data_IF_565562930322
#
_entry.id   IF_565562930322
#
_cell.length_a   1.000
_cell.length_b   1.000
_cell.length_c   1.000
_cell.angle_alpha   90.00
_cell.angle_beta   90.00
_cell.angle_gamma   90.00
#
_symmetry.space_group_name_H-M   'P 1'
#
loop_
_entity.id
_entity.type
_entity.pdbx_description
1 polymer ?
#
# COMPACT_ATOMS: atom_id res chain seq x y z
N UNK A 1 30.55 11.52 -22.73
CA UNK A 1 28.68 10.66 -22.96
C UNK A 1 28.94 10.95 -21.14
N UNK A 2 27.71 11.77 -20.82
CA UNK A 2 27.68 11.09 -19.35
C UNK A 2 26.84 10.40 -19.08
N UNK A 3 26.74 9.79 -18.33
CA UNK A 3 25.95 8.45 -18.18
C UNK A 3 24.99 8.69 -17.48
N UNK A 4 23.55 8.50 -17.96
CA UNK A 4 22.70 8.73 -16.89
C UNK A 4 22.21 8.01 -15.90
N UNK A 5 22.15 8.14 -14.38
CA UNK A 5 21.87 6.87 -13.52
C UNK A 5 20.84 6.22 -13.90
N UNK A 6 21.04 4.93 -14.20
CA UNK A 6 20.31 3.69 -14.56
C UNK A 6 19.66 3.37 -12.94
N UNK A 7 18.41 4.76 -12.91
CA UNK A 7 17.09 4.54 -12.10
C UNK A 7 17.05 2.82 -12.05
N UNK A 8 17.56 2.08 -11.22
CA UNK A 8 16.90 0.02 -11.01
C UNK A 8 15.41 0.34 -11.26
N UNK A 9 15.25 0.49 -12.66
CA UNK A 9 13.19 0.63 -12.45
C UNK A 9 12.71 -0.88 -12.21
N UNK A 10 13.32 -1.95 -11.64
CA UNK A 10 12.90 -3.06 -10.79
C UNK A 10 12.98 -2.83 -9.50
N UNK A 11 13.44 -1.97 -8.36
CA UNK A 11 13.29 -1.63 -7.32
C UNK A 11 11.95 -1.65 -6.50
N UNK A 12 11.54 -2.24 -5.61
CA UNK A 12 10.15 -2.13 -5.30
C UNK A 12 9.84 -0.77 -4.60
N UNK A 13 9.12 -0.01 -5.25
CA UNK A 13 8.63 1.53 -4.32
C UNK A 13 7.20 1.01 -3.34
N UNK A 14 7.42 1.86 -2.02
CA UNK A 14 6.50 2.08 -1.06
C UNK A 14 4.77 2.80 -1.77
N UNK A 15 5.54 3.96 -2.45
CA UNK A 15 4.23 4.44 -3.13
C UNK A 15 4.25 4.46 -4.84
N UNK A 16 3.58 4.05 -5.18
CA UNK A 16 3.51 3.72 -6.77
C UNK A 16 4.32 5.12 -7.35
N UNK A 17 4.07 6.09 -7.00
CA UNK A 17 3.86 7.71 -7.43
C UNK A 17 5.43 8.04 -7.73
N UNK A 18 6.19 7.18 -6.63
CA UNK A 18 7.37 7.71 -6.40
C UNK A 18 7.87 8.53 -4.90
N UNK A 19 6.56 9.32 -4.84
CA UNK A 19 6.34 10.86 -4.13
C UNK A 19 6.75 10.15 -2.19
N UNK A 20 7.26 11.54 -2.11
CA UNK A 20 7.57 11.26 -0.21
C UNK A 20 6.38 10.72 0.23
N UNK A 21 6.52 9.81 1.22
CA UNK A 21 5.97 9.12 2.37
C UNK A 21 6.02 10.44 3.75
N UNK A 22 4.59 10.05 4.31
CA UNK A 22 4.45 11.24 5.60
C UNK A 22 5.21 10.21 6.64
N UNK A 23 6.42 10.87 6.80
CA UNK A 23 7.42 10.60 8.22
C UNK A 23 6.83 10.39 9.42
N UNK A 24 5.85 10.59 9.44
CA UNK A 24 4.65 10.34 10.85
C UNK A 24 3.69 9.52 11.19
N UNK A 25 4.03 8.53 9.58
CA UNK A 25 3.12 7.17 10.43
C UNK A 25 3.98 6.00 11.14
N UNK A 26 3.59 5.45 12.18
CA UNK A 26 4.15 4.87 12.53
C UNK A 26 3.25 3.49 12.66
N UNK A 27 3.41 2.18 12.10
CA UNK A 27 2.74 1.04 12.28
C UNK A 27 3.59 0.02 12.66
N UNK A 28 2.96 -0.99 13.72
CA UNK A 28 3.62 -1.77 14.48
C UNK A 28 3.52 -2.97 14.13
N UNK A 29 2.58 -3.13 13.04
CA UNK A 29 2.51 -4.47 12.64
C UNK A 29 2.77 -5.00 11.11
N UNK A 30 3.13 -4.36 10.23
CA UNK A 30 4.09 -4.97 8.96
C UNK A 30 5.07 -5.87 8.98
N UNK A 31 5.37 -6.48 9.98
CA UNK A 31 6.43 -7.58 10.31
C UNK A 31 5.38 -8.49 11.44
N UNK A 32 4.53 -9.11 11.26
CA UNK A 32 4.33 -9.96 12.20
C UNK A 32 4.94 -10.73 12.74
N UNK A 33 6.16 -10.08 14.22
CA UNK A 33 6.13 -11.02 15.42
C UNK A 33 7.16 -10.18 16.20
N UNK A 34 6.38 -9.87 17.52
CA UNK A 34 7.40 -9.99 18.44
C UNK A 34 8.35 -8.82 19.36
N UNK A 35 8.33 -8.24 18.45
CA UNK A 35 9.55 -6.80 18.38
C UNK A 35 8.47 -5.63 18.75
N UNK A 36 8.76 -5.22 19.71
CA UNK A 36 8.06 -4.04 20.24
C UNK A 36 8.91 -2.62 19.52
N UNK A 37 9.14 -2.75 18.52
CA UNK A 37 9.95 -1.85 17.51
C UNK A 37 8.80 -1.28 16.86
N UNK A 38 7.81 -0.23 17.30
CA UNK A 38 7.01 0.79 15.76
C UNK A 38 7.57 0.66 14.51
N UNK A 39 7.84 0.69 13.87
CA UNK A 39 8.63 0.45 12.39
C UNK A 39 7.80 1.35 11.79
N UNK A 40 8.73 2.58 10.85
CA UNK A 40 8.24 3.79 10.23
C UNK A 40 7.97 3.40 8.84
N UNK A 41 7.09 4.25 8.33
CA UNK A 41 6.99 3.80 6.72
C UNK A 41 8.22 4.13 6.01
N UNK A 42 8.99 4.94 6.25
CA UNK A 42 10.24 4.81 6.09
C UNK A 42 11.24 4.06 6.40
N UNK A 43 11.22 3.43 6.98
CA UNK A 43 11.73 1.55 6.78
C UNK A 43 11.56 0.74 6.59
N UNK A 44 10.00 1.00 6.55
CA UNK A 44 9.06 0.13 5.22
C UNK A 44 9.49 0.23 3.92
N UNK A 45 9.84 1.46 3.38
CA UNK A 45 10.36 2.08 1.94
C UNK A 45 11.43 1.36 1.89
N UNK A 46 12.65 1.42 2.65
CA UNK A 46 14.04 1.20 2.61
C UNK A 46 13.94 -0.64 2.40
N UNK A 47 12.80 -1.18 3.33
CA UNK A 47 12.81 -2.76 3.15
C UNK A 47 12.49 -3.01 1.52
N UNK A 48 11.56 -2.42 1.57
CA UNK A 48 10.56 -2.40 0.40
C UNK A 48 11.92 -2.23 -1.21
N UNK A 49 12.50 -1.50 -1.04
CA UNK A 49 13.50 -1.85 -2.21
C UNK A 49 14.53 -3.20 -2.25
N UNK A 50 14.43 -4.08 -1.35
CA UNK A 50 15.17 -5.39 -1.56
C UNK A 50 14.14 -5.76 -2.44
N UNK A 51 12.68 -6.09 -2.73
CA UNK A 51 12.24 -6.60 -3.65
C UNK A 51 11.94 -5.63 -5.37
N UNK A 52 11.34 -6.86 -5.52
CA UNK A 52 11.44 -6.76 -7.19
C UNK A 52 10.18 -5.96 -7.56
N UNK A 53 9.63 -4.62 -8.36
CA UNK A 53 8.22 -4.39 -8.64
C UNK A 53 7.41 -5.46 -8.83
N UNK A 54 7.52 -6.35 -9.42
CA UNK A 54 7.13 -7.18 -10.55
C UNK A 54 6.97 -8.58 -9.45
N UNK A 55 7.12 -8.31 -8.14
CA UNK A 55 7.07 -9.36 -7.21
C UNK A 55 5.52 -9.35 -6.30
N UNK A 56 5.08 -10.47 -5.78
CA UNK A 56 3.76 -9.82 -5.04
C UNK A 56 4.19 -9.18 -3.95
N UNK A 57 5.29 -9.63 -3.21
CA UNK A 57 5.37 -8.73 -2.14
C UNK A 57 5.88 -7.48 -2.13
N UNK A 58 5.85 -6.76 -3.63
CA UNK A 58 6.17 -5.42 -3.45
C UNK A 58 4.26 -4.85 -3.38
N UNK A 59 3.27 -5.78 -4.04
CA UNK A 59 1.88 -5.28 -4.14
C UNK A 59 1.48 -4.83 -2.66
N UNK A 60 2.27 -6.01 -1.70
CA UNK A 60 1.81 -5.66 -0.52
C UNK A 60 2.40 -4.65 0.15
N UNK A 61 3.55 -4.13 -0.06
CA UNK A 61 4.00 -2.93 0.40
C UNK A 61 3.12 -1.49 -0.26
N UNK A 62 3.24 -1.78 -1.52
CA UNK A 62 2.22 -0.70 -1.87
C UNK A 62 0.94 -0.48 -1.24
N UNK A 63 -0.12 -1.50 -0.94
CA UNK A 63 -1.02 -1.59 -0.59
C UNK A 63 -1.14 -1.01 0.75
N UNK A 64 0.18 -1.40 2.03
CA UNK A 64 -0.25 -0.88 3.76
C UNK A 64 0.61 0.97 2.80
N UNK A 65 1.29 1.28 2.05
CA UNK A 65 1.86 2.15 1.75
C UNK A 65 0.57 3.16 1.40
N UNK A 66 -0.63 3.07 0.42
CA UNK A 66 -1.53 3.78 0.60
C UNK A 66 -2.69 3.39 1.51
N UNK A 67 -2.88 2.73 2.25
CA UNK A 67 -3.06 2.42 3.42
C UNK A 67 -3.18 2.95 4.86
N UNK A 68 -1.41 3.22 5.04
CA UNK A 68 -1.39 3.55 6.24
C UNK A 68 0.06 4.87 6.17
N UNK A 69 0.69 4.49 4.65
CA UNK A 69 2.22 5.52 4.91
C UNK A 69 1.55 7.04 4.12
N UNK A 70 0.31 7.06 3.42
CA UNK A 70 -0.28 8.46 3.00
C UNK A 70 -0.07 8.27 1.88
N UNK A 71 0.94 7.31 0.92
CA UNK A 71 0.83 7.16 -0.48
C UNK A 71 -0.09 7.48 -1.15
N UNK A 72 0.10 8.82 -2.13
CA UNK A 72 -1.14 9.26 -2.97
C UNK A 72 -1.58 7.76 -3.85
N UNK A 73 -2.26 7.64 -4.31
CA UNK A 73 -3.24 6.30 -5.20
C UNK A 73 -3.83 6.90 -6.16
N UNK A 74 -3.04 7.65 -7.60
CA UNK A 74 -4.14 8.09 -8.16
C UNK A 74 -4.97 6.76 -8.58
N UNK A 75 -6.54 7.40 -8.17
CA UNK A 75 -7.64 6.19 -8.43
C UNK A 75 -7.56 6.21 -9.32
N UNK A 76 -7.18 5.92 -10.93
CA UNK A 76 -8.00 5.70 -12.20
C UNK A 76 -9.05 5.17 -12.28
N UNK A 77 -9.64 5.21 -13.25
CA UNK A 77 -11.32 4.50 -13.73
C UNK A 77 -11.00 3.04 -13.57
N UNK A 78 -9.81 2.61 -13.92
CA UNK A 78 -9.75 0.50 -13.46
C UNK A 78 -8.97 0.52 -12.10
N UNK A 79 -9.07 1.37 -11.05
CA UNK A 79 -8.61 1.01 -9.67
C UNK A 79 -9.91 0.02 -9.22
N UNK A 80 -9.33 -0.68 -8.09
CA UNK A 80 -9.97 -1.62 -7.19
C UNK A 80 -10.60 -0.72 -6.51
N UNK A 81 -12.36 -1.21 -5.95
CA UNK A 81 -12.90 -0.48 -4.70
C UNK A 81 -13.25 -1.83 -3.31
N UNK A 82 -13.13 -1.44 -2.76
CA UNK A 82 -13.34 -2.04 -1.52
C UNK A 82 -14.85 -2.53 -1.59
N UNK A 83 -15.44 -2.03 -1.73
CA UNK A 83 -17.21 -2.20 -1.72
C UNK A 83 -17.65 -2.52 -3.27
N UNK A 84 -18.59 -3.53 -3.34
CA UNK A 84 -18.96 -4.22 -5.02
C UNK A 84 -19.70 -3.01 -5.30
N UNK A 85 -19.66 -2.62 -6.62
CA UNK A 85 -20.09 -1.41 -7.33
C UNK A 85 -19.57 -0.17 -6.70
N UNK A 86 -18.12 -0.47 -6.20
CA UNK A 86 -17.62 0.86 -6.24
C UNK A 86 -18.05 2.54 -5.28
N UNK A 87 -18.69 1.88 -4.76
CA UNK A 87 -18.79 2.63 -3.27
C UNK A 87 -18.19 2.66 -2.38
N UNK A 88 -18.20 4.32 -2.01
CA UNK A 88 -17.36 4.28 -0.57
C UNK A 88 -17.84 3.33 0.63
N UNK A 89 -17.06 2.68 1.52
CA UNK A 89 -17.92 2.48 2.70
C UNK A 89 -18.31 3.03 3.34
N UNK A 90 -19.62 2.51 3.94
CA UNK A 90 -20.67 3.58 4.91
C UNK A 90 -20.17 3.67 5.67
N UNK A 91 -19.62 3.41 6.56
CA UNK A 91 -18.38 3.54 7.54
C UNK A 91 -17.19 3.79 7.79
N UNK A 92 -16.65 4.98 7.14
CA UNK A 92 -15.31 4.73 6.93
C UNK A 92 -14.47 4.39 7.98
N UNK A 93 -14.57 5.69 9.03
CA UNK A 93 -14.08 5.38 10.60
C UNK A 93 -13.77 4.23 11.21
N UNK A 94 -14.46 3.02 10.98
CA UNK A 94 -14.89 1.71 11.26
C UNK A 94 -13.55 1.08 11.06
N UNK A 95 -13.29 0.08 12.60
CA UNK A 95 -12.09 -0.49 11.87
C UNK A 95 -12.91 -1.98 11.01
N UNK A 96 -12.31 -2.27 9.88
CA UNK A 96 -12.08 -3.30 9.44
C UNK A 96 -11.63 -4.42 9.07
N UNK A 97 -10.20 -4.15 9.73
CA UNK A 97 -9.36 -5.37 9.43
C UNK A 97 -8.85 -5.40 11.31
N UNK A 98 -9.59 -5.85 11.79
CA UNK A 98 -8.75 -5.92 13.50
C UNK A 98 -7.12 -6.35 13.88
N UNK A 99 -6.86 -7.36 13.20
CA UNK A 99 -5.64 -7.60 13.05
C UNK A 99 -4.68 -6.23 12.61
N UNK A 100 -5.01 -6.08 11.96
CA UNK A 100 -4.10 -5.32 10.96
C UNK A 100 -4.36 -3.93 11.65
N UNK A 101 -5.75 -3.50 12.46
CA UNK A 101 -5.70 -1.76 13.15
C UNK A 101 -6.40 -0.74 11.34
N UNK A 102 -6.75 -1.50 10.96
CA UNK A 102 -7.41 -0.75 9.82
C UNK A 102 -8.64 -0.59 9.37
N UNK A 103 -8.57 0.75 9.34
CA UNK A 103 -10.43 1.52 8.69
C UNK A 103 -10.46 1.28 7.74
N UNK A 104 -12.24 0.88 7.45
CA UNK A 104 -12.59 0.70 6.10
C UNK A 104 -12.13 1.69 5.08
N UNK A 105 -11.82 3.04 5.72
CA UNK A 105 -11.60 3.83 4.65
C UNK A 105 -10.11 3.53 3.78
N UNK A 106 -8.50 3.21 5.15
CA UNK A 106 -7.58 2.58 5.04
C UNK A 106 -7.74 1.51 3.94
N UNK A 107 -8.40 0.88 4.12
CA UNK A 107 -8.36 -0.62 3.22
C UNK A 107 -9.02 0.11 1.75
N UNK A 108 -10.19 0.85 1.90
CA UNK A 108 -10.69 1.45 0.45
C UNK A 108 -9.42 1.82 -0.37
N UNK A 109 -8.44 3.03 -0.04
CA UNK A 109 -7.77 3.15 0.31
C UNK A 109 -6.51 2.55 -0.54
N UNK A 110 -5.72 1.44 -0.07
CA UNK A 110 -5.34 0.27 0.10
C UNK A 110 -5.64 -0.16 -1.31
N UNK A 111 -6.76 -0.50 -1.39
CA UNK A 111 -7.75 -1.74 -2.71
C UNK A 111 -7.46 -1.03 -4.12
N UNK A 112 -7.19 0.67 -4.05
CA UNK A 112 -7.31 1.57 -5.14
C UNK A 112 -5.53 1.48 -6.16
N UNK A 113 -4.62 0.08 -5.80
CA UNK A 113 -3.33 0.09 -5.62
C UNK A 113 -3.91 -0.79 -7.36
N UNK A 114 -5.16 -1.71 -6.67
CA UNK A 114 -5.16 -3.03 -7.62
C UNK A 114 -5.98 -2.75 -8.96
N UNK A 115 -5.86 -3.08 -10.11
CA UNK A 115 -6.29 -3.02 -11.23
C UNK A 115 -7.97 -3.61 -10.34
N UNK A 116 -8.76 -2.88 -11.32
CA UNK A 116 -10.36 -3.80 -10.81
C UNK A 116 -10.62 -5.18 -11.13
N UNK A 117 -10.14 -6.02 -12.50
CA UNK A 117 -10.03 -6.93 -12.98
C UNK A 117 -8.69 -7.76 -12.67
N UNK A 118 -8.15 -7.33 -11.34
CA UNK A 118 -7.11 -8.54 -10.42
C UNK A 118 -7.55 -9.54 -9.79
N UNK A 119 -7.30 -10.42 -9.53
CA UNK A 119 -7.57 -11.73 -8.74
C UNK A 119 -7.30 -10.90 -7.42
N UNK A 120 -6.16 -9.93 -7.21
CA UNK A 120 -6.42 -9.44 -5.92
C UNK A 120 -7.38 -8.44 -5.21
N UNK A 121 -8.04 -7.85 -6.18
CA UNK A 121 -9.01 -6.97 -5.92
C UNK A 121 -9.89 -7.60 -5.68
N UNK A 122 -10.58 -8.61 -6.21
CA UNK A 122 -11.56 -9.71 -5.56
C UNK A 122 -11.45 -10.49 -4.20
N UNK A 123 -10.06 -10.62 -4.17
CA UNK A 123 -9.82 -11.40 -2.74
C UNK A 123 -9.89 -10.32 -1.57
N UNK A 124 -9.59 -8.46 -2.01
CA UNK A 124 -9.79 -7.70 -1.16
C UNK A 124 -11.18 -6.84 -1.08
N UNK A 125 -12.38 -7.28 -2.25
CA UNK A 125 -13.58 -6.91 -2.22
C UNK A 125 -14.58 -7.74 -1.18
N UNK A 126 -15.54 -6.60 -0.12
CA UNK A 126 -16.04 -6.99 0.50
C UNK A 126 -17.40 -6.52 0.25
#
# INVERSE_FOLDING_TARGET
>A
CIGIPQNDANECSLCMDGNDLHPSFVDTLWFEESSSASTTCQEVAEYAKRFDNAEDQCSQFQFGGAAKCGCDVQSQDTSCTLCQGGSDPPNPSLIGDSELGLTCEQMAHGANIFHKDSDKCLETQF
#
